data_IF_517514818989
#
_entry.id   IF_517514818989
#
_cell.length_a   1.000
_cell.length_b   1.000
_cell.length_c   1.000
_cell.angle_alpha   90.00
_cell.angle_beta   90.00
_cell.angle_gamma   90.00
#
_symmetry.space_group_name_H-M   'P 1'
#
loop_
_entity.id
_entity.type
_entity.pdbx_description
1 polymer ?
#
# COMPACT_ATOMS: atom_id res chain seq x y z
N UNK A 1 15.52 0.06 15.41
CA UNK A 1 14.37 0.74 15.44
C UNK A 1 14.53 0.91 17.22
N UNK A 2 13.83 2.08 18.19
CA UNK A 2 13.49 1.43 19.34
C UNK A 2 12.27 0.56 19.39
N UNK A 3 12.17 -0.39 20.35
CA UNK A 3 10.60 -1.18 20.37
C UNK A 3 10.17 -0.45 20.90
N UNK A 4 8.80 0.07 20.02
CA UNK A 4 7.95 0.95 20.61
C UNK A 4 6.64 -0.46 20.69
N UNK A 5 6.58 0.08 22.06
CA UNK A 5 5.47 -1.39 22.94
C UNK A 5 4.09 -0.38 22.38
N UNK A 6 3.26 -1.23 21.80
CA UNK A 6 1.70 -0.68 21.45
C UNK A 6 0.91 -1.42 22.82
N UNK A 7 0.40 -0.36 23.68
CA UNK A 7 -0.68 -1.01 24.76
C UNK A 7 -2.02 -0.96 24.39
N UNK A 8 -2.20 0.35 23.44
CA UNK A 8 -3.78 0.45 23.24
C UNK A 8 -3.75 0.68 21.65
N UNK A 9 -4.84 -0.42 21.00
CA UNK A 9 -4.63 0.02 19.43
C UNK A 9 -5.65 1.30 19.08
N UNK A 10 -5.57 2.40 20.25
CA UNK A 10 -7.35 3.48 19.77
C UNK A 10 -5.40 4.38 19.60
N UNK A 11 -4.34 4.35 19.87
CA UNK A 11 -3.33 5.22 19.53
C UNK A 11 -2.48 4.80 18.55
N UNK A 12 -2.89 3.63 17.46
CA UNK A 12 -2.24 3.19 16.59
C UNK A 12 -3.65 3.53 15.27
N UNK A 13 -4.79 3.62 15.73
CA UNK A 13 -5.71 4.82 14.93
C UNK A 13 -5.78 5.88 14.80
N UNK A 14 -5.18 6.40 16.06
CA UNK A 14 -5.22 7.53 15.60
C UNK A 14 -3.89 8.16 15.26
N UNK A 15 -2.87 7.50 15.13
CA UNK A 15 -2.03 8.08 14.57
C UNK A 15 -2.07 7.99 13.05
N UNK A 16 -2.69 6.69 12.22
CA UNK A 16 -3.07 6.54 11.02
C UNK A 16 -4.31 7.75 10.44
N UNK A 17 -5.08 8.07 11.63
CA UNK A 17 -5.89 8.62 10.85
C UNK A 17 -5.37 10.32 11.08
N UNK A 18 -4.58 10.44 11.56
CA UNK A 18 -3.66 11.74 11.46
C UNK A 18 -2.88 11.70 10.20
N UNK A 19 -2.50 10.37 9.85
CA UNK A 19 -1.19 10.76 8.87
C UNK A 19 -2.42 10.45 7.52
N UNK A 20 -3.96 10.26 7.31
CA UNK A 20 -5.19 10.39 6.63
C UNK A 20 -5.23 11.72 6.70
N UNK A 21 -5.56 12.58 7.54
CA UNK A 21 -5.96 13.99 7.87
C UNK A 21 -4.88 14.92 6.62
N UNK A 22 -3.46 14.34 7.42
CA UNK A 22 -2.02 15.67 6.70
C UNK A 22 -2.28 15.09 5.27
N UNK A 23 -2.61 14.19 4.69
CA UNK A 23 -2.58 13.41 3.17
C UNK A 23 -3.92 13.84 2.38
N UNK A 24 -4.64 14.18 2.97
CA UNK A 24 -6.40 13.80 3.11
C UNK A 24 -6.38 15.01 1.06
N UNK A 25 -5.65 16.28 1.04
CA UNK A 25 -5.77 17.36 0.00
C UNK A 25 -4.37 17.44 0.05
N UNK A 26 -3.52 17.34 1.01
CA UNK A 26 -2.24 17.95 0.32
C UNK A 26 -1.10 16.67 -0.03
N UNK A 27 -0.89 16.78 -1.10
CA UNK A 27 0.27 15.75 -1.64
C UNK A 27 1.57 15.73 -0.90
N UNK A 28 1.31 14.03 -0.49
CA UNK A 28 2.69 13.50 0.28
C UNK A 28 3.41 14.01 0.17
N UNK A 29 4.90 14.65 1.13
CA UNK A 29 6.06 14.95 1.08
C UNK A 29 6.53 13.95 0.46
N UNK A 30 6.67 12.63 1.00
CA UNK A 30 7.42 10.64 0.64
C UNK A 30 7.33 10.73 -0.60
N UNK A 31 6.03 10.93 -1.87
CA UNK A 31 5.59 10.49 -3.04
C UNK A 31 5.94 12.08 -3.58
N UNK A 32 5.89 13.05 -3.15
CA UNK A 32 6.67 14.19 -3.50
C UNK A 32 8.22 13.66 -4.17
N UNK A 33 9.08 13.10 -3.04
CA UNK A 33 10.68 13.28 -2.71
C UNK A 33 10.33 12.05 -4.07
N UNK A 34 10.19 10.69 -4.08
CA UNK A 34 10.29 9.73 -4.83
C UNK A 34 9.98 10.19 -6.21
N UNK A 35 8.45 10.82 -7.00
CA UNK A 35 8.50 11.44 -7.93
C UNK A 35 9.38 12.09 -8.81
N UNK A 36 10.34 13.19 -7.44
CA UNK A 36 11.61 13.78 -8.29
C UNK A 36 13.22 12.79 -8.35
N UNK A 37 12.68 11.60 -8.03
CA UNK A 37 13.99 11.20 -8.34
C UNK A 37 14.25 10.51 -6.81
N UNK A 38 14.55 11.17 -5.85
CA UNK A 38 14.34 10.83 -4.53
C UNK A 38 14.34 9.69 -3.82
N UNK A 39 15.26 8.98 -3.44
CA UNK A 39 14.74 7.70 -2.20
C UNK A 39 15.71 7.83 -1.75
N UNK A 40 15.62 7.86 0.16
CA UNK A 40 16.75 7.38 0.85
C UNK A 40 16.92 6.10 0.53
N UNK A 41 16.55 4.98 0.26
CA UNK A 41 17.19 3.87 0.43
C UNK A 41 18.07 3.61 -0.56
N UNK A 42 17.78 4.48 -1.80
CA UNK A 42 18.67 3.78 -2.81
C UNK A 42 17.57 2.97 -3.76
N UNK A 43 16.47 2.21 -3.92
CA UNK A 43 15.39 1.80 -4.67
C UNK A 43 15.54 2.33 -6.14
N UNK A 44 15.69 1.08 -6.94
CA UNK A 44 16.00 1.52 -8.83
C UNK A 44 16.64 1.38 -9.20
N UNK A 45 16.64 -0.23 -9.59
CA UNK A 45 17.73 -0.76 -10.27
C UNK A 45 17.72 0.27 -11.74
N UNK A 46 19.61 0.45 -11.88
CA UNK A 46 19.79 0.87 -13.32
C UNK A 46 20.18 2.99 -13.48
N UNK A 47 19.59 3.20 -12.11
CA UNK A 47 20.24 4.36 -11.61
C UNK A 47 18.78 5.12 -12.14
N UNK A 48 17.64 4.44 -11.70
CA UNK A 48 16.42 5.40 -12.44
C UNK A 48 14.87 4.83 -11.30
N UNK A 49 14.16 6.00 -11.40
CA UNK A 49 13.11 5.87 -10.61
C UNK A 49 11.48 5.42 -11.06
N UNK A 50 11.49 5.01 -12.34
CA UNK A 50 10.78 4.57 -13.18
C UNK A 50 10.10 3.32 -12.60
N UNK A 51 11.07 2.51 -12.49
CA UNK A 51 10.59 1.37 -11.85
C UNK A 51 9.90 0.80 -10.46
N UNK A 52 10.23 1.80 -9.42
CA UNK A 52 9.94 1.81 -8.17
C UNK A 52 8.12 2.52 -8.08
N UNK A 53 8.05 3.79 -9.02
CA UNK A 53 6.56 4.37 -9.39
C UNK A 53 5.98 3.18 -9.95
N UNK A 54 6.08 1.82 -10.79
CA UNK A 54 5.67 1.34 -11.22
C UNK A 54 5.45 0.27 -9.91
N UNK A 55 5.81 -0.18 -8.99
CA UNK A 55 5.80 -0.88 -8.13
C UNK A 55 4.72 0.01 -7.21
N UNK A 56 5.05 0.79 -6.67
CA UNK A 56 4.16 2.04 -5.55
C UNK A 56 2.69 1.73 -6.32
N UNK A 57 2.50 2.50 -7.59
CA UNK A 57 1.44 2.51 -8.26
C UNK A 57 0.89 1.13 -8.03
N UNK A 58 0.90 -0.58 -8.18
CA UNK A 58 0.40 -1.68 -8.55
C UNK A 58 0.50 -2.44 -7.24
N UNK A 59 1.40 -2.04 -5.93
CA UNK A 59 1.05 -2.32 -5.16
C UNK A 59 0.17 -1.82 -3.89
N UNK A 60 0.44 -0.23 -4.25
CA UNK A 60 -0.64 0.23 -3.18
C UNK A 60 -2.20 -0.13 -3.93
N UNK A 61 -2.62 -0.19 -5.49
CA UNK A 61 -3.82 -0.21 -5.58
C UNK A 61 -3.88 -2.03 -5.11
N UNK A 62 -3.28 -2.92 -5.05
CA UNK A 62 -3.44 -4.32 -5.04
C UNK A 62 -3.69 -4.61 -3.26
N UNK A 63 -2.74 -4.04 -2.46
CA UNK A 63 -3.17 -3.92 -0.99
C UNK A 63 -4.47 -3.51 -1.02
N UNK A 64 -4.39 -2.03 -0.85
CA UNK A 64 -5.67 -1.14 -0.61
C UNK A 64 -6.92 -2.15 -1.26
N UNK A 65 -7.06 -1.99 -2.55
CA UNK A 65 -8.67 -2.56 -3.02
C UNK A 65 -8.65 -4.03 -2.94
N UNK A 66 -7.41 -4.61 -3.12
CA UNK A 66 -8.10 -6.38 -2.94
C UNK A 66 -7.79 -6.86 -1.59
N UNK A 67 -6.62 -6.90 -1.11
CA UNK A 67 -6.00 -7.31 0.13
C UNK A 67 -7.02 -6.95 1.27
N UNK A 68 -6.64 -5.77 1.53
CA UNK A 68 -6.71 -5.23 3.23
C UNK A 68 -8.58 -4.80 2.76
N UNK A 69 -9.10 -4.34 2.09
CA UNK A 69 -10.49 -4.49 1.26
C UNK A 69 -11.11 -5.62 1.67
N UNK A 70 -11.04 -6.89 1.15
CA UNK A 70 -11.06 -8.40 1.58
C UNK A 70 -11.49 -8.49 3.00
N UNK A 71 -10.12 -8.08 3.75
CA UNK A 71 -10.03 -8.50 5.35
C UNK A 71 -11.33 -7.81 5.74
N UNK A 72 -11.91 -6.87 5.65
CA UNK A 72 -13.06 -5.87 5.89
C UNK A 72 -14.20 -6.93 5.33
N UNK A 73 -14.07 -7.15 4.31
CA UNK A 73 -15.44 -7.67 4.04
C UNK A 73 -15.54 -9.06 4.69
N UNK A 74 -14.30 -9.98 4.89
CA UNK A 74 -14.46 -11.16 5.35
C UNK A 74 -14.90 -11.26 6.74
N UNK A 75 -14.67 -9.82 7.42
CA UNK A 75 -14.70 -9.99 8.86
C UNK A 75 -16.56 -10.01 9.30
N UNK A 76 -17.00 -9.72 8.12
CA UNK A 76 -19.06 -9.60 8.25
C UNK A 76 -19.80 -10.85 8.10
N UNK A 77 -18.45 -12.15 7.97
CA UNK A 77 -18.97 -13.41 8.11
C UNK A 77 -19.20 -13.84 8.73
N UNK A 78 -20.16 -14.82 9.68
CA UNK A 78 -20.14 -14.79 10.94
C UNK A 78 -19.26 -16.63 11.05
N UNK A 79 -19.30 -17.23 10.32
CA UNK A 79 -18.70 -18.09 9.85
C UNK A 79 -16.69 -18.10 10.17
N UNK A 80 -16.19 -17.07 10.11
CA UNK A 80 -14.89 -16.75 10.44
C UNK A 80 -14.93 -15.71 11.66
N UNK A 81 -13.69 -16.65 12.61
CA UNK A 81 -13.42 -15.77 14.18
C UNK A 81 -12.62 -14.49 13.94
N UNK A 82 -12.54 -13.77 14.77
CA UNK A 82 -11.72 -12.65 14.87
C UNK A 82 -10.21 -12.94 15.14
N UNK A 83 -9.83 -14.47 15.93
CA UNK A 83 -8.30 -15.06 15.60
C UNK A 83 -7.66 -15.80 14.26
N UNK A 84 -8.63 -15.97 13.36
CA UNK A 84 -8.74 -16.38 12.10
C UNK A 84 -7.93 -15.12 11.01
N UNK A 85 -8.75 -14.06 11.03
CA UNK A 85 -8.98 -12.79 10.58
C UNK A 85 -7.81 -12.86 10.69
N UNK A 86 -7.05 -12.30 11.89
CA UNK A 86 -5.94 -11.79 12.71
C UNK A 86 -4.78 -12.46 11.70
N UNK A 87 -4.90 -14.17 12.29
CA UNK A 87 -3.86 -14.68 11.37
C UNK A 87 -3.45 -14.37 9.87
N UNK A 88 -4.77 -14.40 9.09
CA UNK A 88 -4.87 -14.04 7.52
C UNK A 88 -3.94 -13.06 7.14
N UNK A 89 -4.67 -11.83 8.15
CA UNK A 89 -3.66 -10.66 7.86
C UNK A 89 -2.15 -10.81 7.78
N UNK A 90 -1.73 -10.91 8.85
CA UNK A 90 -0.20 -11.53 9.47
C UNK A 90 0.17 -12.00 8.06
N UNK A 91 -0.48 -12.92 7.95
CA UNK A 91 0.46 -14.29 6.74
C UNK A 91 0.29 -13.27 5.32
N UNK A 92 -0.39 -12.61 4.70
CA UNK A 92 -0.46 -11.54 3.59
C UNK A 92 0.47 -10.61 4.20
N UNK A 93 0.27 -9.51 4.94
CA UNK A 93 0.79 -8.40 5.13
C UNK A 93 2.62 -8.13 5.39
N UNK A 94 2.52 -9.53 6.77
CA UNK A 94 3.73 -9.86 7.19
C UNK A 94 4.71 -10.97 7.05
N UNK A 95 4.36 -12.22 6.46
CA UNK A 95 4.54 -13.18 6.57
C UNK A 95 6.25 -13.40 5.82
N UNK A 96 5.97 -13.88 4.66
CA UNK A 96 7.22 -14.10 3.64
C UNK A 96 7.67 -12.77 3.12
N UNK A 97 6.45 -11.91 2.81
CA UNK A 97 7.57 -10.83 2.42
C UNK A 97 6.35 -9.42 3.41
N UNK A 98 7.40 -8.58 3.75
CA UNK A 98 6.91 -7.33 4.77
C UNK A 98 6.40 -6.51 3.60
N UNK A 99 5.33 -6.12 3.51
CA UNK A 99 4.12 -5.41 2.46
C UNK A 99 4.97 -3.87 2.44
N UNK A 100 5.06 -3.44 4.22
CA UNK A 100 5.01 -2.16 5.31
C UNK A 100 6.61 -2.08 5.01
N UNK A 101 7.35 -2.75 4.94
CA UNK A 101 9.26 -2.88 5.00
C UNK A 101 9.08 -2.60 3.42
N UNK A 102 8.35 -3.31 2.39
CA UNK A 102 8.93 -2.89 1.30
C UNK A 102 8.28 -1.38 1.03
N UNK A 103 7.08 -0.98 1.14
CA UNK A 103 6.74 0.41 0.77
C UNK A 103 7.48 1.27 1.25
N UNK A 104 8.46 1.22 2.35
CA UNK A 104 9.86 2.07 3.32
C UNK A 104 10.60 2.58 1.92
N UNK A 105 10.66 1.02 1.27
CA UNK A 105 12.20 1.19 0.58
C UNK A 105 12.23 1.58 -0.82
N UNK A 106 11.09 1.87 -1.21
CA UNK A 106 10.65 2.29 -2.33
C UNK A 106 10.29 3.81 -2.05
N UNK A 107 10.30 4.50 -0.64
CA UNK A 107 10.37 5.90 -0.69
C UNK A 107 9.15 6.21 0.52
N UNK A 108 8.30 5.51 0.96
CA UNK A 108 7.11 5.62 2.06
C UNK A 108 7.97 5.88 3.06
N UNK A 109 8.73 6.84 3.34
CA UNK A 109 9.56 6.84 5.01
C UNK A 109 8.06 6.76 6.23
N UNK A 110 8.95 5.46 7.12
CA UNK A 110 7.64 5.92 8.10
C UNK A 110 6.71 4.57 7.67
N UNK A 111 6.97 3.98 6.77
CA UNK A 111 5.69 3.11 6.71
C UNK A 111 6.16 1.74 7.49
N UNK A 112 7.11 1.56 7.33
CA UNK A 112 7.46 0.25 8.03
C UNK A 112 7.34 0.05 9.73
N UNK A 113 7.75 1.36 10.44
CA UNK A 113 7.04 1.75 11.76
C UNK A 113 5.30 1.58 12.32
N UNK A 114 4.98 2.51 11.01
CA UNK A 114 3.62 2.21 11.50
C UNK A 114 3.18 0.71 11.14
N UNK A 115 3.42 0.08 10.17
CA UNK A 115 3.10 -1.23 9.72
C UNK A 115 3.29 -1.82 11.23
N UNK A 116 4.54 -1.97 11.75
CA UNK A 116 4.61 -2.71 12.95
C UNK A 116 3.93 -2.50 13.97
N UNK A 117 3.91 -1.32 14.03
CA UNK A 117 2.44 -0.89 15.11
C UNK A 117 1.66 -1.50 15.08
N UNK A 118 0.96 -1.25 13.30
CA UNK A 118 -0.45 -2.04 13.15
C UNK A 118 -0.53 -3.48 13.78
N UNK A 119 0.71 -4.27 13.19
CA UNK A 119 0.71 -5.29 13.97
C UNK A 119 0.58 -6.00 15.04
N UNK A 120 1.14 -5.18 15.88
CA UNK A 120 0.79 -5.07 17.27
C UNK A 120 -0.26 -4.97 18.00
N UNK A 121 -0.85 -4.21 17.48
CA UNK A 121 -2.58 -3.49 17.79
C UNK A 121 -3.61 -4.41 17.16
N UNK A 122 -3.25 -5.38 15.99
CA UNK A 122 -3.53 -6.90 15.84
C UNK A 122 -3.56 -7.71 16.99
N UNK A 123 -2.93 -7.45 17.95
CA UNK A 123 -3.17 -8.44 18.98
C UNK A 123 -4.37 -8.11 20.36
N UNK A 124 -4.35 -6.54 20.11
CA UNK A 124 -4.85 -5.87 21.10
C UNK A 124 -6.66 -5.81 21.28
N UNK A 125 -6.76 -5.92 19.81
CA UNK A 125 -8.42 -6.17 19.43
C UNK A 125 -9.08 -7.40 20.01
N UNK A 126 -10.24 -7.19 20.46
CA UNK A 126 -11.06 -8.10 21.32
C UNK A 126 -11.99 -8.45 20.43
N UNK A 127 -12.37 -7.60 19.42
CA UNK A 127 -13.82 -7.99 18.85
C UNK A 127 -13.98 -7.68 16.97
N UNK A 128 -14.13 -8.26 16.18
CA UNK A 128 -14.58 -7.71 14.85
C UNK A 128 -14.93 -6.26 14.86
N UNK A 129 -15.83 -6.01 15.85
CA UNK A 129 -15.63 -4.43 15.20
C UNK A 129 -14.60 -3.41 15.48
N UNK A 130 -13.27 -4.16 16.27
CA UNK A 130 -12.13 -3.14 16.69
C UNK A 130 -11.55 -3.89 15.86
N UNK A 131 -11.22 -4.89 15.43
CA UNK A 131 -10.54 -5.58 14.09
C UNK A 131 -10.66 -4.52 13.00
N UNK A 132 -12.41 -4.43 12.39
CA UNK A 132 -12.71 -3.43 11.51
C UNK A 132 -12.21 -1.98 11.40
N UNK A 133 -12.36 -1.57 12.50
CA UNK A 133 -11.98 -0.33 13.05
C UNK A 133 -10.23 0.12 12.86
N UNK A 134 -10.20 -0.48 13.09
CA UNK A 134 -8.15 -0.49 12.96
C UNK A 134 -7.82 -1.12 11.45
N UNK A 135 -8.27 -1.98 10.98
CA UNK A 135 -8.01 -2.23 9.66
C UNK A 135 -8.74 -1.40 8.75
N UNK A 136 -10.00 -0.71 9.31
CA UNK A 136 -10.24 0.57 8.24
C UNK A 136 -9.59 1.83 8.20
N UNK A 137 -9.07 1.82 9.13
CA UNK A 137 -7.79 3.19 8.93
C UNK A 137 -6.90 3.21 8.13
N UNK A 138 -6.31 1.77 8.77
CA UNK A 138 -5.36 1.22 7.42
C UNK A 138 -5.60 1.12 6.26
N UNK A 139 -6.56 0.79 5.76
CA UNK A 139 -7.14 0.42 4.27
C UNK A 139 -7.28 1.78 3.80
N UNK A 140 -7.52 2.73 4.33
CA UNK A 140 -8.00 4.71 4.13
C UNK A 140 -7.04 5.12 3.68
N UNK A 141 -5.48 4.78 5.12
CA UNK A 141 -4.62 5.21 4.30
C UNK A 141 -3.61 5.01 3.19
N UNK A 142 -4.01 3.40 2.41
CA UNK A 142 -2.98 2.71 1.47
C UNK A 142 -3.57 3.14 0.57
N UNK A 143 -5.19 3.33 0.26
CA UNK A 143 -5.92 4.16 -0.49
C UNK A 143 -5.78 4.91 -0.88
N UNK A 144 -5.88 6.00 -0.14
CA UNK A 144 -5.15 7.94 -0.20
C UNK A 144 -3.83 8.23 -1.04
N UNK A 145 -3.33 6.67 0.16
CA UNK A 145 -1.81 6.88 -0.96
C UNK A 145 -1.33 6.47 -2.39
N UNK A 146 -2.22 5.21 -2.97
CA UNK A 146 -2.73 4.65 -3.96
C UNK A 146 -3.53 5.89 -4.97
N UNK A 147 -4.12 7.03 -4.63
CA UNK A 147 -4.55 7.96 -5.07
C UNK A 147 -3.67 9.18 -5.50
N UNK A 148 -2.65 9.39 -4.46
CA UNK A 148 -1.80 10.31 -4.85
C UNK A 148 -1.44 9.89 -6.20
N UNK A 149 -0.24 8.48 -5.59
CA UNK A 149 0.78 7.49 -6.73
C UNK A 149 -0.07 7.90 -8.06
N UNK A 150 -1.21 7.57 -8.34
CA UNK A 150 -2.08 7.19 -9.15
C UNK A 150 -1.84 8.88 -10.11
N UNK A 151 -2.62 9.85 -9.12
CA UNK A 151 -2.15 11.36 -9.64
C UNK A 151 -1.08 11.80 -10.60
N UNK A 152 0.06 11.60 -9.60
CA UNK A 152 1.21 11.83 -10.26
C UNK A 152 1.96 10.48 -10.79
N UNK A 153 1.70 9.99 -10.87
CA UNK A 153 2.21 8.47 -12.22
C UNK A 153 2.25 9.43 -13.53
N UNK A 154 3.86 8.83 -14.13
CA UNK A 154 3.55 9.61 -15.45
C UNK A 154 3.07 8.92 -16.54
N UNK A 155 2.08 9.19 -16.80
CA UNK A 155 0.93 8.37 -17.52
C UNK A 155 1.14 9.08 -19.48
N UNK A 156 1.30 10.11 -19.11
CA UNK A 156 1.84 10.26 -20.51
C UNK A 156 2.92 10.08 -21.10
N UNK A 157 3.78 9.02 -20.71
CA UNK A 157 4.72 8.41 -21.28
C UNK A 157 3.93 7.10 -22.20
N UNK A 158 2.71 6.92 -22.10
CA UNK A 158 1.67 5.90 -22.69
C UNK A 158 1.58 6.56 -24.37
N UNK A 159 2.20 7.54 -24.57
CA UNK A 159 2.35 8.10 -26.04
C UNK A 159 3.43 7.43 -26.59
N UNK A 160 4.46 6.70 -25.68
CA UNK A 160 5.83 6.18 -26.33
C UNK A 160 5.23 4.49 -27.04
N UNK A 161 3.84 4.22 -26.26
CA UNK A 161 3.04 2.73 -26.63
C UNK A 161 1.81 3.14 -27.16
N UNK A 162 1.77 3.28 -28.20
CA UNK A 162 0.16 3.47 -28.94
C UNK A 162 -0.03 1.87 -29.17
N UNK A 163 -1.35 2.00 -29.61
CA UNK A 163 -2.29 1.11 -30.25
C UNK A 163 -1.78 0.40 -31.82
N UNK A 164 -1.51 -0.14 -32.25
CA UNK A 164 -0.75 -0.60 -33.67
C UNK A 164 -2.19 -0.65 -34.46
N UNK A 165 -1.44 -0.15 -35.95
CA UNK A 165 -3.00 0.38 -36.70
C UNK A 165 -3.26 -1.48 -37.33
N UNK A 166 -4.17 -1.10 -38.12
CA UNK A 166 -4.92 -2.25 -38.48
C UNK A 166 -3.96 -3.08 -40.18
N UNK A 167 -2.57 -2.37 -40.53
CA UNK A 167 -1.27 -2.42 -41.25
C UNK A 167 -0.60 -3.35 -40.49
N UNK A 168 -0.22 -2.49 -39.43
CA UNK A 168 1.07 -3.12 -38.62
C UNK A 168 0.34 -4.37 -38.11
N UNK A 169 -0.99 -4.57 -37.89
CA UNK A 169 -1.52 -5.82 -37.40
C UNK A 169 -1.38 -6.56 -38.56
N UNK A 170 -1.65 -6.48 -39.96
CA UNK A 170 -1.63 -7.49 -40.68
C UNK A 170 -0.40 -8.26 -41.13
N UNK A 171 0.82 -7.02 -40.92
CA UNK A 171 1.83 -7.43 -40.69
C UNK A 171 2.35 -8.21 -39.63
N UNK A 172 2.38 -7.96 -38.25
CA UNK A 172 2.58 -9.29 -37.17
C UNK A 172 1.91 -10.28 -37.65
N UNK A 173 0.61 -10.59 -38.00
CA UNK A 173 0.02 -11.47 -38.43
C UNK A 173 0.80 -12.91 -39.47
N UNK A 174 2.04 -11.95 -40.08
CA UNK A 174 3.06 -13.15 -40.98
C UNK A 174 3.83 -13.61 -40.41
N UNK A 175 4.04 -13.09 -38.75
CA UNK A 175 4.84 -13.60 -38.17
C UNK A 175 4.82 -14.60 -36.84
N UNK A 176 3.57 -14.95 -36.83
CA UNK A 176 2.86 -15.76 -35.65
C UNK A 176 2.10 -16.67 -36.39
#
# INVERSE_FOLDING_TARGET
MKNVVVTDWHDVVAEIESNIDRIWLEEPPELRKVVAGVIDSGAGSGKQVFSVLVHLEAYLMIVSQDIVFRFQKTSLHDNIGLEQMVSITREFLFGTFHIFEFMEDLGLTGMHELGEKYNQALSLVTTKEEYRDLTGSMHTYIIKLHQWIHLLFPWKLGVAFPHRSPEEVKSLAAIV
#
